data_IF_369302327909
#
_entry.id   IF_369302327909
#
_cell.length_a   1.000
_cell.length_b   1.000
_cell.length_c   1.000
_cell.angle_alpha   90.00
_cell.angle_beta   90.00
_cell.angle_gamma   90.00
#
_symmetry.space_group_name_H-M   'P 1'
#
loop_
_entity.id
_entity.type
_entity.pdbx_description
1 polymer ?
#
# COMPACT_ATOMS: atom_id res chain seq x y z
N UNK A 1 8.20 24.79 -12.70
CA UNK A 1 9.23 24.74 -11.70
C UNK A 1 8.30 24.06 -10.52
N UNK A 2 8.75 23.72 -9.61
CA UNK A 2 8.23 23.18 -8.47
C UNK A 2 8.56 24.83 -7.51
N UNK A 3 7.23 25.10 -6.61
CA UNK A 3 7.61 26.61 -6.16
C UNK A 3 8.43 26.09 -4.89
N UNK A 4 8.68 26.95 -4.15
CA UNK A 4 9.81 27.44 -2.78
C UNK A 4 9.32 26.55 -1.69
N UNK A 5 7.65 26.69 -1.72
CA UNK A 5 7.09 26.10 -0.16
C UNK A 5 6.69 24.52 -0.94
N UNK A 6 6.69 24.23 -1.85
CA UNK A 6 6.80 22.45 -1.96
C UNK A 6 7.69 21.94 -2.05
N UNK A 7 8.75 22.59 -2.21
CA UNK A 7 10.26 22.21 -1.99
C UNK A 7 10.72 21.97 -0.14
N UNK A 8 10.15 22.78 0.46
CA UNK A 8 10.24 23.45 1.63
C UNK A 8 9.42 22.40 2.28
N UNK A 9 8.27 21.71 2.17
CA UNK A 9 7.22 20.88 2.32
C UNK A 9 7.65 19.30 2.48
N UNK A 10 8.52 19.21 1.16
CA UNK A 10 8.88 17.93 1.00
C UNK A 10 10.18 17.99 1.43
N UNK A 11 11.30 18.65 2.06
CA UNK A 11 11.96 18.14 2.80
C UNK A 11 12.34 18.14 4.33
N UNK A 12 10.57 18.99 4.66
CA UNK A 12 9.61 18.73 5.72
C UNK A 12 9.50 17.33 6.09
N UNK A 13 8.79 16.93 5.63
CA UNK A 13 8.55 15.64 5.42
C UNK A 13 9.34 14.24 5.46
N UNK A 14 10.24 14.42 4.56
CA UNK A 14 11.51 13.55 4.38
C UNK A 14 12.26 14.02 5.60
N UNK A 15 12.87 14.64 6.51
CA UNK A 15 13.51 14.93 8.05
C UNK A 15 12.58 13.83 8.73
N UNK A 16 10.85 13.99 8.41
CA UNK A 16 10.50 13.11 9.51
C UNK A 16 10.52 11.37 9.35
N UNK A 17 10.57 11.08 8.22
CA UNK A 17 10.66 10.17 7.83
C UNK A 17 12.10 9.57 7.62
N UNK A 18 13.04 10.05 7.41
CA UNK A 18 14.39 9.92 7.30
C UNK A 18 15.27 10.01 9.38
N UNK A 19 14.10 9.83 9.95
CA UNK A 19 14.55 9.66 11.36
C UNK A 19 15.02 8.28 11.90
N UNK A 20 16.54 8.27 12.14
CA UNK A 20 17.00 7.21 12.26
C UNK A 20 16.31 6.15 13.40
N UNK A 21 16.02 6.58 14.39
CA UNK A 21 15.19 5.54 15.57
C UNK A 21 13.73 5.52 15.88
N UNK A 22 13.00 6.56 15.54
CA UNK A 22 11.41 6.51 15.44
C UNK A 22 11.39 7.80 14.54
N UNK A 23 10.06 7.55 14.03
CA UNK A 23 8.82 8.47 13.17
C UNK A 23 8.46 9.13 13.77
N UNK A 24 8.50 10.49 14.04
CA UNK A 24 6.94 11.65 15.17
C UNK A 24 6.25 11.75 14.40
N UNK A 25 4.93 10.35 14.44
CA UNK A 25 3.44 10.06 14.32
C UNK A 25 2.59 11.80 13.92
N UNK A 26 3.04 12.71 15.33
CA UNK A 26 2.22 13.56 15.46
C UNK A 26 2.99 14.91 14.88
N UNK A 27 3.99 15.05 14.40
CA UNK A 27 4.59 15.70 13.20
C UNK A 27 4.31 15.43 11.81
N UNK A 28 4.51 14.21 11.30
CA UNK A 28 3.78 13.46 10.31
C UNK A 28 2.55 13.86 9.67
N UNK A 29 1.87 13.79 11.11
CA UNK A 29 -0.09 13.83 10.97
C UNK A 29 -0.08 15.90 10.78
N UNK A 30 0.65 16.14 11.45
CA UNK A 30 0.41 17.92 11.16
C UNK A 30 0.87 18.06 9.56
N UNK A 31 1.93 17.51 8.74
CA UNK A 31 2.19 17.79 7.68
C UNK A 31 1.27 16.90 6.47
N UNK A 32 0.94 16.18 6.65
CA UNK A 32 0.22 15.77 5.87
C UNK A 32 -1.16 16.03 5.63
N UNK A 33 -1.74 17.37 6.73
CA UNK A 33 -2.99 18.04 6.26
C UNK A 33 -2.56 18.78 5.19
N UNK A 34 -1.79 18.95 4.37
CA UNK A 34 -1.86 19.59 3.56
C UNK A 34 -1.27 18.93 2.12
N UNK A 35 -1.15 17.81 2.34
CA UNK A 35 -1.26 16.67 1.33
C UNK A 35 0.08 16.30 1.53
N UNK A 36 0.44 14.88 1.32
CA UNK A 36 1.82 14.57 0.73
C UNK A 36 2.19 14.46 -0.60
N UNK A 37 3.71 14.82 -0.56
CA UNK A 37 4.67 15.05 -1.58
C UNK A 37 4.72 13.71 -2.30
N UNK A 38 4.62 13.36 -3.96
CA UNK A 38 4.31 12.37 -4.47
C UNK A 38 5.18 11.43 -3.79
N UNK A 39 6.35 11.84 -4.01
CA UNK A 39 7.52 10.95 -3.96
C UNK A 39 7.75 10.18 -2.73
N UNK A 40 7.43 10.84 -1.61
CA UNK A 40 6.93 10.51 -0.23
C UNK A 40 5.81 9.52 -0.06
N UNK A 41 5.02 9.52 -0.59
CA UNK A 41 4.12 8.99 -0.04
C UNK A 41 3.82 7.57 0.45
N UNK A 42 4.39 6.74 -0.63
CA UNK A 42 4.80 5.54 -0.23
C UNK A 42 5.39 4.96 0.89
N UNK A 43 6.20 5.53 1.24
CA UNK A 43 6.88 5.31 3.13
C UNK A 43 5.82 6.21 3.41
N UNK A 44 5.36 7.45 3.62
CA UNK A 44 4.73 8.29 4.85
C UNK A 44 3.54 7.04 5.04
N UNK A 45 2.30 6.46 4.05
CA UNK A 45 1.55 5.64 4.23
C UNK A 45 1.77 4.69 4.77
N UNK A 46 2.96 4.09 5.16
CA UNK A 46 2.93 2.88 5.66
C UNK A 46 3.04 3.00 7.29
N UNK A 47 3.77 4.10 7.65
CA UNK A 47 3.67 4.98 8.89
C UNK A 47 1.87 4.68 9.21
N UNK A 48 1.38 6.08 8.30
CA UNK A 48 -0.35 6.34 8.58
C UNK A 48 -1.23 4.83 8.84
N UNK A 49 -0.87 4.36 7.76
CA UNK A 49 -1.85 3.17 7.95
C UNK A 49 -1.24 1.54 8.82
N UNK A 50 -0.54 2.27 9.75
CA UNK A 50 -0.01 1.34 10.64
C UNK A 50 0.60 0.31 10.23
N UNK A 51 1.00 -0.02 9.17
CA UNK A 51 1.88 -1.21 8.30
C UNK A 51 3.02 -1.25 9.04
N UNK A 52 3.97 0.14 8.95
CA UNK A 52 5.06 -0.01 9.72
C UNK A 52 5.29 0.72 11.35
N UNK A 53 5.56 0.15 11.90
CA UNK A 53 5.95 1.19 13.34
C UNK A 53 6.50 1.61 13.33
N UNK A 54 6.80 3.27 13.85
CA UNK A 54 7.27 4.47 14.20
C UNK A 54 8.64 4.14 14.59
N UNK A 55 8.91 2.93 15.31
CA UNK A 55 10.20 2.23 16.01
C UNK A 55 10.97 1.91 14.76
N UNK A 56 12.07 2.49 14.31
CA UNK A 56 13.14 1.77 13.29
C UNK A 56 13.44 0.34 13.95
N UNK A 57 13.93 0.32 14.78
CA UNK A 57 14.64 -0.84 15.52
C UNK A 57 14.37 -2.37 14.66
N UNK A 58 13.04 -2.45 14.21
CA UNK A 58 12.68 -3.82 13.91
C UNK A 58 11.80 -3.60 12.14
N UNK A 59 12.28 -2.93 11.77
CA UNK A 59 11.52 -2.68 10.13
C UNK A 59 11.88 -3.46 9.43
N UNK A 60 13.05 -3.62 9.82
CA UNK A 60 13.88 -4.74 8.86
C UNK A 60 13.61 -6.19 8.94
N UNK A 61 13.13 -6.07 9.94
CA UNK A 61 13.08 -7.78 10.85
C UNK A 61 11.25 -8.15 10.35
N UNK A 62 10.48 -6.85 10.42
CA UNK A 62 8.68 -6.92 10.32
C UNK A 62 8.64 -7.05 8.75
N UNK A 63 9.29 -6.29 8.03
CA UNK A 63 9.01 -6.32 6.33
C UNK A 63 9.39 -7.95 5.90
N UNK A 64 10.64 -8.71 6.03
CA UNK A 64 11.20 -10.30 5.82
C UNK A 64 9.93 -10.66 6.23
N UNK A 65 8.92 -10.64 7.57
CA UNK A 65 8.33 -11.62 8.19
C UNK A 65 6.83 -11.03 7.53
N UNK A 66 6.56 -9.72 7.56
CA UNK A 66 5.03 -9.89 6.36
C UNK A 66 5.18 -10.57 5.35
N UNK A 67 6.40 -10.30 4.80
CA UNK A 67 6.07 -10.67 3.00
C UNK A 67 6.79 -12.70 3.08
N UNK A 68 6.69 -12.98 3.72
CA UNK A 68 6.91 -14.55 4.33
C UNK A 68 5.97 -14.69 4.19
N UNK A 69 4.94 -14.58 5.41
CA UNK A 69 3.60 -14.28 5.71
C UNK A 69 2.51 -14.32 4.75
N UNK A 70 2.95 -13.33 3.71
CA UNK A 70 1.87 -13.22 2.48
C UNK A 70 2.60 -14.16 1.10
N UNK A 71 3.79 -14.65 1.43
CA UNK A 71 3.58 -15.43 -0.28
C UNK A 71 3.67 -17.00 0.51
N UNK A 72 3.65 -17.25 1.47
CA UNK A 72 2.92 -18.91 2.43
C UNK A 72 1.25 -18.54 2.41
N UNK A 73 0.66 -17.69 2.40
CA UNK A 73 -1.00 -17.31 2.14
C UNK A 73 -1.21 -17.36 0.64
N UNK A 74 0.03 -16.53 -0.26
CA UNK A 74 -0.49 -16.88 -1.55
C UNK A 74 -0.21 -18.64 -1.81
N UNK A 75 1.05 -19.37 -1.85
CA UNK A 75 0.81 -20.57 -2.08
C UNK A 75 -0.36 -21.08 -1.19
N UNK A 76 -0.72 -21.16 -0.44
CA UNK A 76 -1.99 -22.01 -0.21
C UNK A 76 -3.30 -21.79 -1.02
N UNK A 77 -3.20 -20.88 -1.27
CA UNK A 77 -4.70 -20.19 -2.10
C UNK A 77 -4.93 -20.21 -3.55
N UNK A 78 -3.51 -20.84 -4.09
CA UNK A 78 -3.61 -21.06 -5.99
C UNK A 78 -4.31 -22.10 -5.86
N UNK A 79 -4.55 -23.26 -5.28
CA UNK A 79 -5.15 -24.39 -5.84
C UNK A 79 -6.53 -24.16 -5.43
N UNK A 80 -7.13 -23.47 -4.48
CA UNK A 80 -8.62 -23.72 -4.09
C UNK A 80 -9.66 -22.67 -4.31
N UNK A 81 -9.36 -21.58 -5.18
CA UNK A 81 -10.22 -20.36 -5.54
C UNK A 81 -11.00 -20.19 -6.60
N UNK A 82 -11.91 -20.65 -6.88
CA UNK A 82 -12.07 -20.58 -8.52
C UNK A 82 -13.42 -19.52 -8.76
N UNK A 83 -14.34 -19.55 -7.79
CA UNK A 83 -15.37 -18.58 -7.98
C UNK A 83 -15.01 -17.02 -7.34
N UNK A 84 -14.27 -17.29 -6.07
CA UNK A 84 -13.38 -16.01 -5.67
C UNK A 84 -12.37 -15.39 -6.68
N UNK A 85 -11.77 -15.75 -7.08
CA UNK A 85 -10.67 -15.53 -8.56
C UNK A 85 -11.68 -15.20 -9.68
N UNK A 86 -12.41 -15.11 -9.59
CA UNK A 86 -13.37 -15.36 -10.99
C UNK A 86 -13.98 -13.39 -10.85
N UNK A 87 -14.57 -13.59 -9.44
CA UNK A 87 -15.42 -12.24 -9.36
C UNK A 87 -14.28 -11.30 -9.10
N UNK A 88 -13.15 -11.69 -8.31
CA UNK A 88 -11.86 -10.63 -8.32
C UNK A 88 -11.04 -10.29 -9.77
N UNK A 89 -11.07 -11.10 -11.03
CA UNK A 89 -10.83 -10.81 -11.91
C UNK A 89 -11.82 -9.51 -12.58
N UNK A 90 -13.34 -10.58 -12.68
CA UNK A 90 -14.46 -9.50 -13.36
C UNK A 90 -14.36 -8.29 -12.57
N UNK A 91 -14.41 -7.92 -11.27
CA UNK A 91 -14.25 -6.17 -10.88
C UNK A 91 -13.06 -5.61 -11.42
N UNK A 92 -11.74 -6.54 -11.20
CA UNK A 92 -10.19 -5.66 -11.84
C UNK A 92 -10.43 -5.09 -12.85
N UNK A 93 -11.18 -6.12 -14.00
CA UNK A 93 -11.50 -5.65 -15.43
C UNK A 93 -12.39 -4.43 -15.59
N UNK A 94 -13.07 -4.51 -14.72
CA UNK A 94 -14.50 -3.17 -14.65
C UNK A 94 -13.67 -2.16 -14.72
N UNK A 95 -12.70 -1.98 -13.21
CA UNK A 95 -12.32 -0.99 -13.12
C UNK A 95 -11.43 -0.26 -14.01
N UNK A 96 -10.57 -1.19 -14.42
CA UNK A 96 -9.40 -0.89 -15.51
C UNK A 96 -10.24 0.20 -16.59
N UNK A 97 -11.42 -0.43 -17.01
CA UNK A 97 -12.42 0.02 -18.28
C UNK A 97 -12.52 1.60 -17.83
N UNK A 98 -12.72 1.88 -16.14
CA UNK A 98 -13.15 3.03 -15.77
C UNK A 98 -12.02 4.34 -15.72
N UNK A 99 -10.96 3.51 -15.65
CA UNK A 99 -9.28 4.42 -14.60
C UNK A 99 -8.49 5.07 -16.20
N UNK A 100 -8.45 6.00 -15.77
CA UNK A 100 -8.00 7.46 -16.54
C UNK A 100 -6.24 7.52 -16.81
N UNK A 101 -5.88 6.39 -15.69
CA UNK A 101 -4.66 6.30 -15.76
C UNK A 101 -3.81 5.09 -16.59
N UNK A 102 -2.76 4.87 -17.41
CA UNK A 102 -1.99 4.03 -18.19
C UNK A 102 -1.58 3.20 -17.08
N UNK A 103 -0.95 3.52 -15.76
CA UNK A 103 -0.34 2.45 -15.13
C UNK A 103 -1.56 1.69 -14.34
N UNK A 104 -2.25 2.29 -14.66
CA UNK A 104 -3.77 0.58 -13.95
C UNK A 104 -3.45 -0.39 -14.40
N UNK A 105 -3.26 0.25 -16.48
CA UNK A 105 -3.43 -1.06 -17.48
C UNK A 105 -2.54 -2.18 -17.43
N UNK A 106 -1.23 -1.98 -16.54
CA UNK A 106 0.02 -3.01 -16.79
C UNK A 106 -0.38 -4.40 -16.17
N UNK A 107 -0.03 -5.21 -16.46
CA UNK A 107 -0.44 -6.56 -16.47
C UNK A 107 0.52 -6.81 -15.20
N UNK A 108 1.24 -6.25 -14.68
CA UNK A 108 2.23 -6.80 -13.63
C UNK A 108 1.29 -6.06 -11.97
N UNK A 109 1.04 -4.85 -12.25
CA UNK A 109 0.29 -4.27 -11.51
C UNK A 109 -1.24 -5.07 -11.32
N UNK A 110 -2.32 -5.35 -12.46
CA UNK A 110 -3.09 -6.18 -12.18
C UNK A 110 -3.36 -7.54 -11.65
N UNK A 111 -1.47 -7.95 -12.00
CA UNK A 111 -1.64 -9.68 -11.02
C UNK A 111 -1.27 -9.60 -9.71
N UNK A 112 -0.56 -8.40 -9.32
CA UNK A 112 -0.63 -8.00 -7.81
C UNK A 112 -1.66 -7.64 -7.41
N UNK A 113 -2.51 -6.79 -7.75
CA UNK A 113 -4.04 -6.84 -7.41
C UNK A 113 -5.06 -7.48 -7.25
N UNK A 114 -4.58 -8.12 -8.10
CA UNK A 114 -5.64 -9.75 -8.52
C UNK A 114 -5.24 -10.70 -6.84
N UNK A 115 -3.68 -10.90 -6.43
CA UNK A 115 -3.78 -11.84 -5.51
C UNK A 115 -3.83 -10.63 -3.91
N UNK A 116 -3.44 -9.42 -4.39
CA UNK A 116 -4.00 -9.06 -2.87
C UNK A 116 -5.09 -9.23 -2.67
N UNK A 117 -6.19 -8.56 -3.33
CA UNK A 117 -7.57 -9.00 -3.03
C UNK A 117 -8.37 -10.85 -2.64
N UNK A 118 -7.82 -11.44 -3.55
CA UNK A 118 -7.81 -12.77 -3.26
C UNK A 118 -7.22 -13.49 -1.85
N UNK A 119 -6.14 -12.97 -1.24
CA UNK A 119 -5.11 -13.32 0.06
C UNK A 119 -6.46 -12.06 0.91
N UNK A 120 -6.81 -11.28 1.13
CA UNK A 120 -7.43 -9.89 1.93
C UNK A 120 -8.69 -10.91 1.93
N UNK A 121 -9.52 -11.33 0.76
CA UNK A 121 -10.82 -11.58 1.20
C UNK A 121 -10.70 -13.11 1.88
N UNK A 122 -9.87 -13.98 1.54
CA UNK A 122 -9.75 -15.35 1.97
C UNK A 122 -10.07 -14.88 3.61
N UNK A 123 -8.77 -14.37 4.04
CA UNK A 123 -8.98 -13.51 5.61
C UNK A 123 -10.06 -12.94 6.45
N UNK A 124 -11.41 -12.82 5.69
CA UNK A 124 -12.05 -12.08 6.21
C UNK A 124 -13.34 -12.32 5.55
N UNK A 125 -13.82 -13.60 5.20
CA UNK A 125 -14.77 -14.41 5.51
C UNK A 125 -16.18 -13.67 4.69
N UNK A 126 -15.61 -13.82 3.24
CA UNK A 126 -17.04 -13.86 2.11
C UNK A 126 -17.81 -11.99 2.39
N UNK A 127 -17.54 -11.15 2.59
CA UNK A 127 -18.13 -9.86 2.09
C UNK A 127 -17.30 -8.58 1.44
N UNK A 128 -17.18 -9.64 0.23
CA UNK A 128 -16.96 -8.25 -0.90
C UNK A 128 -17.87 -7.84 -1.30
N UNK A 129 -17.98 -6.48 -1.12
CA UNK A 129 -18.44 -5.44 -1.23
C UNK A 129 -17.62 -4.77 -2.60
N UNK A 130 -18.19 -4.17 -3.89
CA UNK A 130 -18.05 -3.56 -4.62
C UNK A 130 -17.98 -2.09 -3.93
N UNK A 131 -16.85 -1.76 -4.11
CA UNK A 131 -16.58 -0.18 -3.48
C UNK A 131 -16.69 1.08 -4.60
#
# INVERSE_FOLDING_TARGET
>A
APDAGELQHEAEVREVLESETHVDMDKLLSLCQHGLPAVLRGEAWMYLLGVSPPEKSEEMSLGKRMGQEFAELERALLPQSSELTRCVKGEVKRRRARAPQEASRDAKTRQRLERLLRCYMHGHGDEFRPG
#
